data_IF_355033170121
#
_entry.id   IF_355033170121
#
_cell.length_a   1.000
_cell.length_b   1.000
_cell.length_c   1.000
_cell.angle_alpha   90.00
_cell.angle_beta   90.00
_cell.angle_gamma   90.00
#
_symmetry.space_group_name_H-M   'P 1'
#
loop_
_entity.id
_entity.type
_entity.pdbx_description
1 polymer ?
#
# COMPACT_ATOMS: atom_id res chain seq x y z
N UNK A 1 34.84 -11.65 9.67
CA UNK A 1 34.37 -10.83 9.92
C UNK A 1 33.02 -10.44 8.60
N UNK A 2 31.95 -11.17 9.13
CA UNK A 2 31.69 -10.93 7.45
C UNK A 2 30.54 -8.98 7.51
N UNK A 3 30.32 -8.30 6.59
CA UNK A 3 29.86 -7.56 6.47
C UNK A 3 28.31 -8.53 5.84
N UNK A 4 27.42 -8.31 6.94
CA UNK A 4 26.09 -8.17 7.00
C UNK A 4 25.40 -7.25 6.04
N UNK A 5 25.82 -7.44 4.39
CA UNK A 5 25.01 -6.32 3.63
C UNK A 5 23.48 -5.93 4.27
N UNK A 6 23.45 -4.62 4.29
CA UNK A 6 22.23 -4.42 4.64
C UNK A 6 21.47 -5.03 3.27
N UNK A 7 20.33 -6.04 3.88
CA UNK A 7 19.33 -6.07 3.02
C UNK A 7 18.28 -5.54 3.31
N UNK A 8 18.28 -4.72 2.23
CA UNK A 8 17.33 -3.16 1.88
C UNK A 8 15.98 -3.67 2.31
N UNK A 9 15.49 -2.89 3.26
CA UNK A 9 14.17 -3.07 3.59
C UNK A 9 13.09 -3.39 2.44
N UNK A 10 12.66 -4.73 2.50
CA UNK A 10 11.83 -4.96 1.55
C UNK A 10 10.87 -4.34 1.40
N UNK A 11 10.52 -3.38 0.14
CA UNK A 11 9.15 -3.27 -0.31
C UNK A 11 8.61 -4.09 -0.94
N UNK A 12 7.23 -4.59 -0.64
CA UNK A 12 6.75 -6.01 -1.17
C UNK A 12 7.19 -7.13 -0.45
N UNK A 13 6.87 -7.24 0.86
CA UNK A 13 6.92 -8.92 0.69
C UNK A 13 5.06 -9.54 0.31
N UNK A 14 4.28 -8.30 1.01
CA UNK A 14 2.86 -8.58 1.12
C UNK A 14 2.32 -7.35 -0.11
N UNK A 15 1.31 -7.50 -1.01
CA UNK A 15 0.62 -7.09 -2.00
C UNK A 15 -0.88 -7.06 -1.19
N UNK A 16 -1.93 -6.21 -1.17
CA UNK A 16 -3.63 -6.35 -1.24
C UNK A 16 -3.26 -5.57 -2.68
N UNK A 17 -4.78 -5.92 -3.29
CA UNK A 17 -5.33 -5.44 -4.44
C UNK A 17 -6.98 -5.58 -4.20
N UNK A 18 -7.48 -4.40 -4.52
CA UNK A 18 -8.66 -4.26 -3.70
C UNK A 18 -9.46 -3.71 -5.36
N UNK A 19 -10.49 -5.17 -5.97
CA UNK A 19 -11.25 -4.71 -6.75
C UNK A 19 -12.81 -4.88 -6.82
N UNK A 20 -13.01 -4.30 -7.88
CA UNK A 20 -14.76 -4.21 -8.16
C UNK A 20 -15.10 -5.40 -8.83
N UNK A 21 -15.59 -6.47 -8.37
CA UNK A 21 -16.11 -7.56 -8.66
C UNK A 21 -17.43 -7.75 -10.07
N UNK A 22 -17.34 -5.76 -9.98
CA UNK A 22 -18.89 -5.70 -10.92
C UNK A 22 -20.33 -6.19 -10.79
N UNK A 23 -20.21 -6.90 -8.81
CA UNK A 23 -21.55 -7.30 -8.62
C UNK A 23 -22.24 -6.91 -7.54
N UNK A 24 -21.55 -5.27 -7.61
CA UNK A 24 -21.65 -4.52 -6.66
C UNK A 24 -21.43 -4.58 -4.85
N UNK A 25 -20.14 -5.14 -4.96
CA UNK A 25 -18.87 -5.54 -4.23
C UNK A 25 -17.46 -5.24 -4.85
N UNK A 26 -16.79 -4.93 -3.78
CA UNK A 26 -15.19 -4.73 -3.70
C UNK A 26 -14.46 -6.31 -2.91
N UNK A 27 -13.71 -6.83 -3.65
CA UNK A 27 -12.72 -7.93 -3.20
C UNK A 27 -11.54 -7.79 -2.69
N UNK A 28 -10.78 -8.05 -2.04
CA UNK A 28 -9.40 -8.41 -1.77
C UNK A 28 -8.92 -9.27 -1.95
N UNK A 29 -7.99 -9.28 -2.66
CA UNK A 29 -6.40 -9.91 -3.44
C UNK A 29 -5.06 -9.85 -2.59
N UNK A 30 -4.56 -10.88 -1.95
CA UNK A 30 -3.56 -10.79 -0.77
C UNK A 30 -2.31 -11.69 -1.79
N UNK A 31 -1.42 -11.24 -2.05
CA UNK A 31 0.13 -11.32 -2.49
C UNK A 31 0.97 -11.43 -1.76
N UNK A 32 1.37 -12.82 -1.27
CA UNK A 32 2.77 -12.68 -0.52
C UNK A 32 3.50 -13.59 -0.84
N UNK A 33 5.19 -12.80 -1.05
CA UNK A 33 6.08 -13.39 -0.64
C UNK A 33 6.82 -14.87 0.02
N UNK A 34 6.75 -15.94 -0.10
CA UNK A 34 6.41 -17.14 0.62
C UNK A 34 7.13 -17.48 0.87
N UNK A 35 8.77 -17.47 0.61
CA UNK A 35 9.91 -17.60 0.65
C UNK A 35 10.90 -16.54 0.92
N UNK A 36 11.86 -16.50 1.91
CA UNK A 36 12.99 -15.87 1.98
C UNK A 36 13.54 -15.18 0.74
N UNK A 37 14.11 -14.54 0.34
CA UNK A 37 14.79 -13.38 -0.48
C UNK A 37 13.65 -13.49 -1.49
N UNK A 38 12.40 -13.65 -1.50
CA UNK A 38 11.62 -13.43 -2.66
C UNK A 38 10.92 -12.16 -2.63
N UNK A 39 10.56 -11.42 -3.54
CA UNK A 39 9.65 -10.15 -3.41
C UNK A 39 8.58 -10.06 -4.25
N UNK A 40 7.35 -9.43 -3.73
CA UNK A 40 6.10 -8.73 -4.97
C UNK A 40 6.30 -7.92 -5.60
N UNK A 41 6.30 -7.84 -6.76
CA UNK A 41 6.74 -6.72 -7.89
C UNK A 41 5.10 -6.49 -8.24
N UNK A 42 4.32 -4.98 -8.50
CA UNK A 42 3.81 -4.18 -9.15
C UNK A 42 4.09 -4.03 -10.54
N UNK A 43 3.44 -4.53 -11.31
CA UNK A 43 3.78 -3.56 -12.91
C UNK A 43 2.16 -3.31 -13.32
N UNK A 44 2.04 -2.23 -14.28
CA UNK A 44 0.71 -1.96 -14.67
C UNK A 44 1.26 -1.70 -16.13
N UNK A 45 0.20 -2.23 -16.87
CA UNK A 45 0.86 -2.38 -18.45
C UNK A 45 -0.68 -3.23 -19.24
N UNK A 46 -0.47 -2.47 -20.65
CA UNK A 46 -1.83 -2.80 -21.51
C UNK A 46 -2.98 -2.85 -20.99
N UNK A 47 -3.34 -2.16 -19.93
CA UNK A 47 -5.10 -2.09 -19.23
C UNK A 47 -4.86 -3.33 -18.25
N UNK A 48 -3.96 -3.95 -17.63
CA UNK A 48 -3.60 -4.86 -16.68
C UNK A 48 -3.09 -4.49 -15.63
N UNK A 49 -3.09 -4.49 -14.52
CA UNK A 49 -1.95 -4.68 -13.19
C UNK A 49 -1.89 -6.41 -13.00
N UNK A 50 -0.45 -6.40 -13.05
CA UNK A 50 0.34 -7.67 -12.53
C UNK A 50 0.91 -7.19 -11.34
N UNK A 51 0.79 -7.84 -10.67
CA UNK A 51 1.52 -8.69 -9.22
C UNK A 51 1.89 -9.61 -8.40
N UNK A 52 3.21 -9.91 -8.84
CA UNK A 52 4.08 -10.92 -9.43
C UNK A 52 5.27 -11.17 -8.04
N UNK A 53 4.81 -12.32 -7.40
CA UNK A 53 6.20 -12.95 -6.49
C UNK A 53 7.26 -13.30 -7.92
N UNK A 54 8.38 -12.45 -7.21
CA UNK A 54 9.81 -12.61 -8.02
C UNK A 54 10.72 -13.69 -7.10
N UNK A 55 11.81 -14.12 -7.64
CA UNK A 55 13.03 -14.50 -6.73
C UNK A 55 13.87 -13.44 -6.71
N UNK A 56 14.48 -13.91 -5.99
CA UNK A 56 15.88 -12.35 -5.62
C UNK A 56 16.54 -12.09 -6.98
N UNK A 57 16.32 -12.66 -7.97
CA UNK A 57 17.16 -12.40 -9.49
C UNK A 57 15.77 -11.69 -10.34
N UNK A 58 14.63 -11.72 -9.95
CA UNK A 58 13.64 -10.91 -10.50
C UNK A 58 13.06 -12.31 -11.23
N UNK A 59 13.48 -13.64 -11.49
CA UNK A 59 12.07 -14.90 -12.21
C UNK A 59 11.16 -14.57 -11.57
N UNK A 60 10.04 -14.57 -12.10
CA UNK A 60 8.77 -15.01 -11.91
C UNK A 60 8.28 -16.15 -11.26
N UNK A 61 7.58 -15.82 -10.29
CA UNK A 61 7.33 -17.68 -9.46
C UNK A 61 5.83 -17.77 -9.68
N UNK A 62 5.08 -16.73 -9.60
CA UNK A 62 3.32 -16.90 -9.66
C UNK A 62 2.88 -15.35 -10.09
N UNK A 63 2.30 -15.32 -10.60
CA UNK A 63 1.32 -13.89 -10.94
C UNK A 63 -0.03 -13.44 -10.71
N UNK A 64 -0.76 -12.67 -10.45
CA UNK A 64 -2.25 -12.14 -10.24
C UNK A 64 -1.83 -11.15 -11.40
N UNK A 65 -3.02 -11.24 -11.73
CA UNK A 65 -3.63 -10.31 -12.79
C UNK A 65 -5.14 -9.55 -12.89
N UNK A 66 -4.69 -8.23 -12.80
CA UNK A 66 -5.98 -7.83 -12.60
C UNK A 66 -6.42 -6.71 -13.50
N UNK A 67 -7.71 -6.66 -14.33
CA UNK A 67 -8.27 -5.83 -15.12
C UNK A 67 -7.97 -3.97 -14.55
N UNK A 68 -7.17 -3.34 -14.78
CA UNK A 68 -6.83 -2.41 -14.64
C UNK A 68 -8.31 -0.91 -14.35
N UNK A 69 -8.91 -1.32 -14.99
CA UNK A 69 -10.10 -0.74 -14.94
C UNK A 69 -11.39 -1.26 -13.39
N UNK A 70 -11.31 -2.12 -13.06
CA UNK A 70 -11.62 -2.77 -11.89
C UNK A 70 -10.98 -2.82 -10.76
N UNK A 71 -9.59 -2.59 -10.96
CA UNK A 71 -8.65 -1.98 -9.87
C UNK A 71 -8.96 -0.78 -9.22
N UNK A 72 -9.41 -0.75 -8.06
CA UNK A 72 -9.45 0.22 -6.83
C UNK A 72 -8.50 0.66 -6.22
N UNK A 73 -7.72 -0.05 -5.74
CA UNK A 73 -6.80 0.32 -4.80
C UNK A 73 -5.38 -1.00 -5.35
N UNK A 74 -4.10 -0.69 -4.73
CA UNK A 74 -2.99 -1.85 -4.26
C UNK A 74 -2.51 -0.93 -3.57
N UNK A 75 -2.27 -2.04 -2.35
CA UNK A 75 -1.52 -1.59 -1.03
C UNK A 75 -0.81 -2.64 -0.91
N UNK A 76 0.64 -1.50 -1.09
CA UNK A 76 1.87 -2.45 -0.49
C UNK A 76 2.53 -2.15 0.95
N UNK A 77 2.04 -3.60 1.57
CA UNK A 77 2.71 -3.63 3.06
C UNK A 77 4.02 -3.76 3.28
N UNK A 78 4.59 -2.78 3.88
CA UNK A 78 6.19 -3.18 4.04
C UNK A 78 6.63 -4.32 5.25
N UNK A 79 7.25 -5.16 4.81
CA UNK A 79 7.92 -6.50 5.80
C UNK A 79 7.66 -6.24 7.45
N UNK A 80 7.21 -7.39 7.92
CA UNK A 80 6.97 -6.79 9.02
C UNK A 80 8.15 -6.92 10.25
N UNK A 81 9.29 -7.00 9.48
CA UNK A 81 10.46 -7.08 10.56
C UNK A 81 11.13 -5.75 10.83
N UNK A 82 10.09 -4.35 10.01
CA UNK A 82 10.05 -3.43 9.95
C UNK A 82 9.43 -2.67 11.66
N UNK A 83 10.42 -2.50 12.44
CA UNK A 83 10.12 -1.96 14.06
C UNK A 83 8.76 -0.79 13.37
N UNK A 84 7.56 -0.79 13.49
CA UNK A 84 6.82 0.74 12.87
C UNK A 84 7.27 1.60 14.00
N UNK A 85 7.69 2.65 12.95
CA UNK A 85 8.15 3.99 13.13
C UNK A 85 6.77 4.73 13.40
N UNK A 86 6.25 4.23 14.31
CA UNK A 86 4.60 5.26 14.66
C UNK A 86 4.66 6.65 14.91
N UNK A 87 5.60 7.46 14.12
CA UNK A 87 5.96 8.56 14.31
C UNK A 87 4.81 9.30 12.94
N UNK A 88 3.75 9.05 12.60
CA UNK A 88 2.89 9.46 11.90
C UNK A 88 2.27 10.91 12.59
N UNK A 89 2.32 12.29 12.38
CA UNK A 89 1.51 12.81 13.52
C UNK A 89 0.14 12.79 12.69
N UNK A 90 -0.97 12.30 14.03
CA UNK A 90 -2.23 12.08 13.55
C UNK A 90 -2.12 13.57 13.16
N UNK A 91 -2.84 13.96 11.99
CA UNK A 91 -3.93 15.04 11.63
C UNK A 91 -5.01 15.22 12.81
N UNK A 92 -4.28 16.36 13.68
CA UNK A 92 -4.81 17.02 14.91
C UNK A 92 -5.89 17.74 13.43
N UNK A 93 -7.57 17.73 14.09
CA UNK A 93 -8.60 18.10 13.61
C UNK A 93 -8.25 20.04 14.15
N UNK A 94 -8.12 20.57 13.56
CA UNK A 94 -7.89 22.11 13.69
C UNK A 94 -9.30 22.22 13.85
N UNK A 95 -9.42 22.87 14.75
CA UNK A 95 -10.81 22.96 15.64
C UNK A 95 -11.82 24.38 14.77
N UNK A 96 -12.49 24.40 13.97
CA UNK A 96 -13.18 25.28 13.98
C UNK A 96 -13.75 26.04 14.46
N UNK A 97 -12.82 27.09 14.95
CA UNK A 97 -13.05 28.50 15.66
C UNK A 97 -14.02 29.23 14.89
N UNK A 98 -15.20 28.94 14.98
CA UNK A 98 -16.34 30.13 14.00
C UNK A 98 -16.75 31.32 14.75
N UNK A 99 -15.53 32.10 14.66
CA UNK A 99 -15.42 33.63 14.43
C UNK A 99 -16.59 33.92 14.41
N UNK A 100 -17.40 34.50 15.73
CA UNK A 100 -18.86 35.02 15.93
C UNK A 100 -17.74 36.76 16.06
N UNK A 101 -18.74 37.83 14.94
CA UNK A 101 -18.14 38.55 14.37
C UNK A 101 -19.01 39.39 15.58
N UNK A 102 -18.55 40.33 16.64
CA UNK A 102 -18.60 41.65 16.84
C UNK A 102 -19.37 42.58 17.70
N UNK A 103 -19.74 43.34 18.18
CA UNK A 103 -19.99 44.14 19.12
C UNK A 103 -21.06 44.99 18.14
N UNK A 104 -22.40 45.49 18.10
CA UNK A 104 -22.70 46.83 18.49
C UNK A 104 -23.41 47.02 19.76
N UNK A 105 -22.26 48.44 19.69
CA UNK A 105 -22.46 49.59 20.60
C UNK A 105 -23.96 50.19 20.30
N UNK A 106 -24.62 50.15 21.17
CA UNK A 106 -25.81 51.58 21.43
C UNK A 106 -26.78 51.07 22.05
N UNK A 107 -26.79 51.91 23.55
CA UNK A 107 -28.31 52.26 24.43
C UNK A 107 -27.87 52.39 26.01
#
# INVERSE_FOLDING_TARGET
MLHRSKEARVKGDRVEVLVDTGAGGVQAFEIVARRAGRRVEVSTSRGVVEVTEVTRNGTPVRAGRFMAARVIAVVEHPSADVMQDTSVPRLRSVGRESSGEGPPDRG
#
